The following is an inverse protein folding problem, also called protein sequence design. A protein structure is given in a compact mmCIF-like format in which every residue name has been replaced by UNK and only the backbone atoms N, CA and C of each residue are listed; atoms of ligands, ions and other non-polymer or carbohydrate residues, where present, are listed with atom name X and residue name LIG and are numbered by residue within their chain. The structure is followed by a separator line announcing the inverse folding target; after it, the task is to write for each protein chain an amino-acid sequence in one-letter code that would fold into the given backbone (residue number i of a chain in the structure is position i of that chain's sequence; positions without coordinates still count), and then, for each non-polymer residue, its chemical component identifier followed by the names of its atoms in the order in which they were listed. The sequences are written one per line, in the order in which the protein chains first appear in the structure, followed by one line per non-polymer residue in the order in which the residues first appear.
data_IF_128395761312
#
_entry.id   IF_128395761312
#
_cell.length_a   1.000
_cell.length_b   1.000
_cell.length_c   1.000
_cell.angle_alpha   90.00
_cell.angle_beta   90.00
_cell.angle_gamma   90.00
#
_symmetry.space_group_name_H-M   'P 1'
#
loop_
_entity.id
_entity.type
_entity.pdbx_description
1 polymer ?
#
# COMPACT_ATOMS: atom_id res chain seq x y z
N UNK A 1 15.74 7.39 24.53
CA UNK A 1 14.54 6.93 24.38
C UNK A 1 14.13 5.36 24.58
N UNK A 2 13.16 5.31 25.64
CA UNK A 2 13.47 3.94 26.16
C UNK A 2 12.85 2.70 25.66
N UNK A 3 12.72 2.93 24.02
CA UNK A 3 12.88 1.50 23.21
C UNK A 3 13.53 1.23 22.55
N UNK A 4 14.93 2.62 22.55
CA UNK A 4 16.05 2.28 21.57
C UNK A 4 16.71 1.18 21.42
N UNK A 5 17.15 0.54 22.69
CA UNK A 5 17.18 -1.35 22.35
C UNK A 5 16.71 -1.82 21.44
N UNK A 6 15.57 -1.96 21.06
CA UNK A 6 14.56 -2.71 19.79
C UNK A 6 14.20 -1.86 18.75
N UNK A 7 14.38 -0.50 19.04
CA UNK A 7 13.70 0.41 17.47
C UNK A 7 15.14 1.19 17.35
N UNK A 8 16.11 0.30 16.36
CA UNK A 8 17.32 1.65 16.07
C UNK A 8 18.00 1.30 14.41
N UNK A 9 18.68 2.12 14.45
CA UNK A 9 18.87 2.00 12.97
C UNK A 9 19.90 0.84 12.38
N UNK A 10 20.60 -0.02 13.35
CA UNK A 10 21.47 -1.27 13.50
C UNK A 10 20.57 -2.16 13.42
N UNK A 11 19.53 -2.49 13.92
CA UNK A 11 18.50 -3.58 13.83
C UNK A 11 18.26 -3.27 12.58
N UNK A 12 17.63 -2.36 12.09
CA UNK A 12 16.61 -2.30 10.73
C UNK A 12 17.58 -2.50 9.74
N UNK A 13 18.83 -2.14 9.52
CA UNK A 13 19.58 -2.63 8.54
C UNK A 13 19.87 -4.21 8.48
N UNK A 14 19.73 -4.74 9.68
CA UNK A 14 20.19 -6.27 9.73
C UNK A 14 18.52 -7.34 9.32
N UNK A 15 17.47 -6.54 9.46
CA UNK A 15 16.26 -7.11 9.05
C UNK A 15 15.75 -6.72 7.54
N UNK A 16 15.82 -7.40 6.71
CA UNK A 16 14.97 -7.09 5.57
C UNK A 16 13.70 -6.91 5.53
N UNK A 17 13.11 -7.06 5.89
CA UNK A 17 11.47 -6.73 6.21
C UNK A 17 10.94 -5.87 7.47
N UNK A 18 12.26 -4.94 7.67
CA UNK A 18 12.14 -3.64 8.59
C UNK A 18 11.43 -2.46 7.51
N UNK A 19 11.10 -1.83 8.25
CA UNK A 19 10.40 -0.19 7.99
C UNK A 19 11.44 0.26 7.33
N UNK A 20 12.96 0.51 7.31
CA UNK A 20 13.57 1.02 7.14
C UNK A 20 13.64 0.57 5.44
N UNK A 21 13.42 -0.41 4.80
CA UNK A 21 13.84 -1.36 3.61
C UNK A 21 12.23 -0.74 2.88
N UNK A 22 11.01 -1.12 4.07
CA UNK A 22 9.79 -0.60 3.18
C UNK A 22 10.06 0.63 2.68
N UNK A 23 10.75 1.66 3.47
CA UNK A 23 10.53 2.95 2.88
C UNK A 23 11.42 3.01 2.19
N UNK A 24 12.41 2.65 1.76
CA UNK A 24 13.26 2.17 0.47
C UNK A 24 12.87 1.76 -0.93
N UNK A 25 11.60 0.95 -0.56
CA UNK A 25 10.75 0.44 -1.37
C UNK A 25 9.79 1.67 -2.07
N UNK A 26 9.57 2.29 -0.98
CA UNK A 26 8.72 3.26 -1.42
C UNK A 26 8.95 4.35 -2.37
N UNK A 27 10.26 5.39 -1.92
CA UNK A 27 11.11 6.08 -2.49
C UNK A 27 11.30 5.80 -4.00
N UNK A 28 11.67 4.06 -4.13
CA UNK A 28 11.97 3.67 -5.57
C UNK A 28 10.67 3.31 -5.98
N UNK A 29 10.19 3.21 -5.86
CA UNK A 29 8.61 3.08 -6.59
C UNK A 29 8.31 4.37 -6.78
N UNK A 30 8.18 5.12 -5.61
CA UNK A 30 8.03 6.76 -6.26
C UNK A 30 8.94 7.48 -7.66
N UNK A 31 10.41 7.11 -7.49
CA UNK A 31 10.96 7.37 -8.75
C UNK A 31 10.64 6.57 -10.23
N UNK A 32 10.16 5.33 -10.05
CA UNK A 32 10.21 4.67 -11.21
C UNK A 32 9.05 4.61 -11.76
N UNK A 33 7.72 5.34 -11.17
CA UNK A 33 6.46 4.99 -11.55
C UNK A 33 6.17 6.39 -11.22
N UNK A 34 6.06 7.63 -12.27
CA UNK A 34 5.80 8.73 -12.32
C UNK A 34 4.15 9.35 -11.94
N UNK A 35 3.12 8.45 -11.83
CA UNK A 35 1.62 8.61 -11.39
C UNK A 35 1.70 8.61 -10.10
N UNK A 36 2.85 7.95 -9.32
CA UNK A 36 2.77 8.50 -7.64
C UNK A 36 3.14 10.04 -7.45
N UNK A 37 4.19 10.40 -8.44
CA UNK A 37 4.36 12.22 -7.96
C UNK A 37 3.56 12.89 -8.73
N UNK A 38 2.93 12.96 -10.16
CA UNK A 38 2.49 13.87 -10.63
C UNK A 38 0.88 13.52 -11.28
N UNK A 39 0.81 12.16 -10.38
CA UNK A 39 -0.77 11.73 -11.17
C UNK A 39 -2.07 12.75 -10.30
N UNK A 40 -2.72 12.84 -10.65
CA UNK A 40 -3.88 13.09 -10.13
C UNK A 40 -4.96 12.41 -8.89
N UNK A 41 -5.43 13.13 -8.11
CA UNK A 41 -5.38 12.41 -7.02
C UNK A 41 -6.92 12.48 -6.68
N UNK A 42 -7.53 11.32 -6.71
CA UNK A 42 -9.26 11.68 -6.16
C UNK A 42 -9.13 10.49 -5.13
N UNK A 43 -9.90 10.72 -3.87
CA UNK A 43 -10.50 9.65 -3.10
C UNK A 43 -11.30 8.45 -3.60
N UNK A 44 -11.16 6.90 -2.88
CA UNK A 44 -11.60 6.17 -3.21
C UNK A 44 -11.96 5.31 -1.66
N UNK A 45 -13.34 4.31 -2.37
CA UNK A 45 -14.26 3.18 -1.09
C UNK A 45 -14.06 4.39 0.28
N UNK A 46 -14.70 5.54 -0.26
CA UNK A 46 -14.92 6.51 1.06
C UNK A 46 -15.73 5.70 2.15
N UNK A 47 -16.37 4.78 1.66
CA UNK A 47 -18.03 4.64 2.52
C UNK A 47 -17.16 3.04 3.54
N UNK A 48 -16.18 3.04 3.34
CA UNK A 48 -15.47 2.28 4.08
C UNK A 48 -15.04 2.63 5.45
N UNK A 49 -15.44 2.55 6.46
CA UNK A 49 -15.08 3.49 7.28
C UNK A 49 -13.23 3.40 8.04
N UNK A 50 -13.20 2.20 8.51
CA UNK A 50 -11.54 2.41 8.97
C UNK A 50 -10.13 1.90 7.41
N UNK A 51 -10.75 2.20 6.22
CA UNK A 51 -10.18 2.42 5.23
C UNK A 51 -9.66 3.80 4.82
N UNK A 52 -8.56 4.19 4.63
CA UNK A 52 -7.91 5.49 3.40
C UNK A 52 -7.77 4.64 2.42
N UNK A 53 -8.30 4.93 1.45
CA UNK A 53 -7.87 4.65 -0.33
C UNK A 53 -8.08 5.66 -0.97
N UNK A 54 -7.32 6.01 -1.90
CA UNK A 54 -6.84 7.07 -3.02
C UNK A 54 -6.81 6.42 -4.49
N UNK A 55 -7.37 7.05 -5.26
CA UNK A 55 -6.01 6.56 -7.03
C UNK A 55 -5.26 7.60 -7.08
N UNK A 56 -4.90 7.35 -7.86
CA UNK A 56 -3.82 8.54 -8.64
C UNK A 56 -3.98 8.20 -10.67
N UNK A 57 -3.86 9.00 -11.03
CA UNK A 57 -4.53 8.70 -12.67
C UNK A 57 -3.42 9.75 -13.12
N UNK A 58 -2.56 9.23 -14.35
CA UNK A 58 -1.70 10.15 -14.89
C UNK A 58 -1.47 9.43 -16.69
N UNK A 59 -2.12 9.81 -17.70
CA UNK A 59 -2.21 9.19 -18.62
C UNK A 59 -2.70 7.86 -19.28
N UNK A 60 -2.37 6.68 -19.58
CA UNK A 60 -2.96 5.57 -19.03
C UNK A 60 -2.21 4.43 -17.85
N UNK A 61 -1.99 5.02 -17.03
CA UNK A 61 -1.19 4.48 -15.84
C UNK A 61 -2.12 4.86 -14.84
N UNK A 62 -2.76 3.82 -13.76
CA UNK A 62 -4.01 4.12 -12.36
C UNK A 62 -3.52 3.26 -11.73
N UNK A 63 -3.25 3.81 -10.81
CA UNK A 63 -2.55 3.25 -9.09
C UNK A 63 -4.16 3.68 -8.12
N UNK A 64 -4.33 2.65 -7.48
CA UNK A 64 -4.88 2.54 -6.34
C UNK A 64 -4.21 1.88 -5.18
N UNK A 65 -4.00 2.88 -3.55
CA UNK A 65 -3.63 2.98 -2.64
C UNK A 65 -4.56 2.61 -1.73
N UNK A 66 -4.69 1.47 -1.09
CA UNK A 66 -5.51 0.92 -0.05
C UNK A 66 -5.29 0.73 0.88
N UNK A 67 -5.68 1.74 2.53
CA UNK A 67 -5.06 1.46 4.03
C UNK A 67 -5.94 0.86 5.05
N UNK A 68 -5.62 -0.05 5.83
CA UNK A 68 -6.46 -0.36 6.76
C UNK A 68 -5.76 -0.02 7.79
N UNK A 69 -6.67 1.43 8.30
CA UNK A 69 -5.98 1.70 9.44
C UNK A 69 -6.98 1.65 10.95
N UNK A 70 -7.70 0.07 10.96
CA UNK A 70 -7.76 -0.06 11.60
C UNK A 70 -6.94 -1.45 12.94
N UNK A 71 -7.28 -2.18 13.49
CA UNK A 71 -6.32 -3.24 14.23
C UNK A 71 -6.96 -4.27 13.65
N UNK A 72 -8.06 -4.23 13.04
CA UNK A 72 -9.41 -5.65 12.98
C UNK A 72 -8.93 -5.61 11.35
N UNK A 73 -9.25 -6.97 10.83
CA UNK A 73 -9.49 -7.09 9.49
C UNK A 73 -10.60 -6.37 8.83
N UNK A 74 -10.22 -6.26 7.61
CA UNK A 74 -11.58 -5.40 6.77
C UNK A 74 -11.27 -6.22 5.38
N UNK A 75 -12.75 -6.25 4.99
CA UNK A 75 -12.84 -7.20 3.92
C UNK A 75 -13.97 -6.28 3.26
N UNK A 76 -13.12 -5.83 2.14
CA UNK A 76 -13.66 -4.70 0.71
C UNK A 76 -13.54 -5.84 -1.01
N UNK A 77 -14.49 -5.06 -2.01
CA UNK A 77 -14.68 -5.36 -3.28
C UNK A 77 -13.75 -4.16 -3.58
N UNK A 78 -12.68 -4.87 -4.49
CA UNK A 78 -12.66 -3.95 -5.78
C UNK A 78 -13.00 -3.47 -6.35
N UNK A 79 -12.89 -1.79 -7.11
CA UNK A 79 -13.49 -1.88 -8.27
C UNK A 79 -12.68 -2.42 -9.07
N UNK A 80 -13.88 -2.88 -10.29
CA UNK A 80 -14.15 -3.69 -11.15
C UNK A 80 -12.87 -2.99 -12.43
N UNK A 81 -12.36 -2.20 -12.95
CA UNK A 81 -11.03 -1.65 -13.25
C UNK A 81 -10.22 -2.03 -12.41
N UNK A 82 -9.49 -2.26 -11.07
CA UNK A 82 -8.25 -2.62 -10.53
C UNK A 82 -8.50 -4.54 -10.50
N UNK A 83 -9.65 -5.10 -11.25
CA UNK A 83 -9.31 -6.36 -11.15
C UNK A 83 -8.52 -7.49 -11.93
N UNK A 84 -7.71 -6.93 -12.45
CA UNK A 84 -6.41 -7.44 -13.21
C UNK A 84 -4.96 -6.42 -12.96
N UNK A 85 -5.13 -5.42 -11.97
CA UNK A 85 -4.02 -4.41 -11.27
C UNK A 85 -2.88 -5.42 -11.35
N UNK A 86 -1.97 -5.41 -11.47
CA UNK A 86 -0.54 -5.71 -10.57
C UNK A 86 0.14 -5.40 -9.05
N UNK A 87 -0.02 -6.23 -8.26
CA UNK A 87 0.37 -5.71 -7.09
C UNK A 87 2.01 -5.10 -7.27
N UNK A 88 1.53 -4.00 -6.77
CA UNK A 88 2.97 -3.01 -6.47
C UNK A 88 3.83 -3.42 -4.87
N UNK A 89 2.83 -3.18 -4.14
CA UNK A 89 3.42 -2.84 -2.93
C UNK A 89 2.42 -3.41 -1.76
N UNK A 90 2.70 -4.27 -0.88
CA UNK A 90 2.21 -4.69 0.58
C UNK A 90 3.06 -4.96 1.64
N UNK A 91 3.25 -4.42 2.70
CA UNK A 91 3.45 -4.86 3.65
C UNK A 91 3.32 -6.39 4.41
N UNK A 92 2.44 -6.81 3.80
CA UNK A 92 1.83 -8.42 3.94
C UNK A 92 2.49 -9.07 2.93
N UNK A 93 2.92 -10.39 2.95
CA UNK A 93 2.91 -10.99 1.49
C UNK A 93 1.52 -11.55 1.04
N UNK A 94 1.28 -11.17 -0.32
CA UNK A 94 0.27 -11.21 -0.91
C UNK A 94 0.79 -11.59 -2.45
N UNK A 95 0.25 -12.83 -3.15
CA UNK A 95 0.48 -13.12 -4.44
C UNK A 95 -0.28 -13.09 -5.34
N UNK A 96 -1.21 -12.86 -4.81
CA UNK A 96 -2.92 -13.16 -5.87
C UNK A 96 -3.63 -11.77 -5.14
N UNK A 97 -4.62 -11.38 -6.37
CA UNK A 97 -5.62 -10.57 -6.09
C UNK A 97 -6.77 -10.85 -6.66
N UNK A 98 -7.63 -10.75 -5.62
CA UNK A 98 -9.36 -11.25 -6.22
C UNK A 98 -10.21 -10.15 -6.13
N UNK A 99 -11.23 -10.50 -6.84
CA UNK A 99 -12.27 -9.06 -6.65
C UNK A 99 -12.58 -8.80 -5.38
N UNK A 100 -12.57 -9.80 -4.06
CA UNK A 100 -12.87 -9.04 -2.61
C UNK A 100 -11.67 -9.18 -2.43
N UNK A 101 -11.22 -8.47 -1.20
CA UNK A 101 -9.63 -8.89 -0.59
C UNK A 101 -9.82 -8.53 1.00
N UNK A 102 -9.67 -9.16 1.79
CA UNK A 102 -9.45 -9.03 3.09
C UNK A 102 -8.58 -8.13 3.54
N UNK A 103 -8.18 -7.35 4.03
CA UNK A 103 -6.84 -6.65 4.57
C UNK A 103 -6.80 -6.66 6.23
N UNK A 104 -5.15 -7.55 6.03
CA UNK A 104 -5.06 -7.76 7.69
C UNK A 104 -5.05 -6.16 8.44
N UNK A 105 -4.88 -6.37 9.88
CA UNK A 105 -4.89 -5.26 10.99
C UNK A 105 -3.49 -4.45 9.92
N UNK A 106 -3.40 -3.13 9.75
CA UNK A 106 -2.44 -2.46 9.28
C UNK A 106 -2.04 -2.84 7.84
N UNK A 107 -2.97 -3.21 7.48
CA UNK A 107 -2.27 -3.63 5.85
C UNK A 107 -2.40 -2.25 4.92
N UNK A 108 -1.42 -2.26 4.24
CA UNK A 108 -1.23 -1.64 2.88
C UNK A 108 -1.31 -2.19 1.78
N UNK A 109 -2.02 -1.95 0.76
CA UNK A 109 -2.32 -2.41 -0.72
C UNK A 109 -2.02 -1.42 -1.98
N UNK A 110 -0.73 -1.13 -2.73
CA UNK A 110 -0.89 -0.67 -3.79
C UNK A 110 -1.18 -1.50 -4.61
N UNK A 111 -1.93 -0.70 -5.91
CA UNK A 111 -2.33 -1.73 -7.14
C UNK A 111 -1.97 -0.38 -8.33
N UNK A 112 -1.61 -1.50 -9.34
CA UNK A 112 -1.29 -0.27 -10.56
C UNK A 112 -1.60 -1.12 -11.76
N UNK A 113 -2.43 -0.44 -12.43
CA UNK A 113 -3.24 -1.00 -14.06
C UNK A 113 -2.25 0.10 -14.77
#
# INVERSE_FOLDING_TARGET
AENANEINVQQALQTKTSIFYFYQKLIALRKEYPVIQNGDYKPALTDEGSIIAYSRSLEDSKLLSIHNFAAEKQILTLPSEFSNAKILLSNYPREELTSTIELSPYETLTLLQ
#
